data_IF_491311457490
#
_entry.id   IF_491311457490
#
_cell.length_a   1.000
_cell.length_b   1.000
_cell.length_c   1.000
_cell.angle_alpha   90.00
_cell.angle_beta   90.00
_cell.angle_gamma   90.00
#
_symmetry.space_group_name_H-M   'P 1'
#
loop_
_entity.id
_entity.type
_entity.pdbx_description
1 polymer ?
#
# COMPACT_ATOMS: atom_id res chain seq x y z
N UNK A 1 5.49 -85.04 19.77
CA UNK A 1 5.90 -84.07 20.69
C UNK A 1 5.82 -82.86 20.01
N UNK A 2 4.75 -82.23 20.33
CA UNK A 2 4.70 -80.69 19.20
C UNK A 2 5.12 -79.47 20.63
N UNK A 3 5.41 -78.53 19.49
CA UNK A 3 5.37 -77.11 20.13
C UNK A 3 4.93 -76.25 18.61
N UNK A 4 3.28 -76.19 19.08
CA UNK A 4 3.07 -74.87 18.24
C UNK A 4 3.24 -73.56 19.05
N UNK A 5 4.25 -72.66 18.43
CA UNK A 5 4.25 -71.07 19.20
C UNK A 5 3.81 -69.74 18.24
N UNK A 6 3.14 -69.30 19.24
CA UNK A 6 2.30 -67.80 18.41
C UNK A 6 3.18 -67.28 17.76
N UNK A 7 2.52 -67.16 16.47
CA UNK A 7 3.12 -65.84 15.70
C UNK A 7 1.98 -64.83 15.27
N UNK A 8 1.07 -64.57 15.82
CA UNK A 8 0.14 -63.81 15.41
C UNK A 8 -0.15 -62.60 16.47
N UNK A 9 0.26 -62.57 17.34
CA UNK A 9 -0.35 -61.61 18.10
C UNK A 9 0.46 -60.21 18.03
N UNK A 10 1.71 -60.39 17.45
CA UNK A 10 2.57 -59.02 17.01
C UNK A 10 2.55 -58.53 15.97
N UNK A 11 1.68 -59.14 14.92
CA UNK A 11 1.72 -57.96 13.80
C UNK A 11 0.48 -56.69 13.78
N UNK A 12 -0.71 -57.01 14.63
CA UNK A 12 -1.87 -56.21 15.21
C UNK A 12 -2.04 -55.14 15.59
N UNK A 13 -0.52 -55.43 16.66
CA UNK A 13 -0.33 -54.26 17.90
C UNK A 13 0.63 -53.06 17.23
N UNK A 14 1.37 -53.71 16.05
CA UNK A 14 2.29 -52.75 14.96
C UNK A 14 1.29 -51.96 13.95
N UNK A 15 0.33 -52.11 13.45
CA UNK A 15 -0.44 -51.74 12.69
C UNK A 15 -1.49 -50.65 13.31
N UNK A 16 -2.32 -50.88 14.41
CA UNK A 16 -2.75 -49.83 15.35
C UNK A 16 -1.85 -49.01 15.78
N UNK A 17 -0.68 -49.23 16.14
CA UNK A 17 -0.12 -47.96 16.59
C UNK A 17 0.72 -47.15 15.37
N UNK A 18 0.96 -47.08 14.03
CA UNK A 18 1.24 -46.87 13.14
C UNK A 18 -0.16 -45.93 12.45
N UNK A 19 -1.20 -46.01 12.75
CA UNK A 19 -2.90 -45.78 12.65
C UNK A 19 -2.72 -43.98 13.13
N UNK A 20 -2.42 -44.68 14.77
CA UNK A 20 -2.48 -43.49 15.95
C UNK A 20 -1.63 -42.71 15.77
N UNK A 21 -0.11 -42.93 14.85
CA UNK A 21 0.43 -41.79 14.98
C UNK A 21 0.54 -41.26 13.14
N UNK A 22 -0.06 -41.79 12.69
CA UNK A 22 -0.33 -40.77 11.60
C UNK A 22 -1.46 -39.38 11.56
N UNK A 23 -2.77 -40.14 12.27
CA UNK A 23 -3.52 -39.46 13.07
C UNK A 23 -3.43 -38.11 14.02
N UNK A 24 -2.28 -38.70 14.79
CA UNK A 24 -1.26 -37.04 15.32
C UNK A 24 -0.64 -36.11 14.67
N UNK A 25 -0.62 -36.41 13.04
CA UNK A 25 -0.35 -34.98 12.54
C UNK A 25 -0.74 -34.30 11.77
N UNK A 26 -2.34 -34.43 11.66
CA UNK A 26 -3.43 -34.04 10.98
C UNK A 26 -3.22 -31.91 12.26
N UNK A 27 -2.98 -30.74 11.05
CA UNK A 27 -3.30 -30.00 11.97
C UNK A 27 -4.74 -29.63 11.94
N UNK A 28 -5.49 -29.19 13.17
CA UNK A 28 -7.15 -29.63 13.32
C UNK A 28 -7.74 -28.09 12.47
N UNK A 29 -6.63 -26.80 12.36
CA UNK A 29 -6.77 -25.78 12.07
C UNK A 29 -7.29 -25.96 10.35
N UNK A 30 -6.45 -27.00 9.99
CA UNK A 30 -6.47 -27.67 8.38
C UNK A 30 -7.64 -27.35 7.21
N UNK A 31 -8.71 -28.26 8.02
CA UNK A 31 -9.92 -28.51 7.11
C UNK A 31 -10.72 -27.08 7.74
N UNK A 32 -10.87 -26.59 8.72
CA UNK A 32 -11.63 -25.34 9.24
C UNK A 32 -11.19 -24.02 8.28
N UNK A 33 -9.47 -23.86 8.48
CA UNK A 33 -8.78 -22.54 7.12
C UNK A 33 -9.29 -23.00 6.09
N UNK A 34 -8.74 -24.27 5.31
CA UNK A 34 -9.84 -24.85 3.78
C UNK A 34 -11.30 -24.41 3.46
N UNK A 35 -11.80 -24.50 4.71
CA UNK A 35 -13.24 -24.48 5.15
C UNK A 35 -13.70 -23.01 4.38
N UNK A 36 -13.02 -22.07 5.28
CA UNK A 36 -13.36 -20.55 5.41
C UNK A 36 -12.85 -20.36 4.40
N UNK A 37 -11.72 -20.07 3.35
CA UNK A 37 -11.54 -20.22 2.14
C UNK A 37 -12.51 -20.27 1.13
N UNK A 38 -13.13 -21.71 1.21
CA UNK A 38 -14.10 -21.69 0.65
C UNK A 38 -15.99 -21.24 0.92
N UNK A 39 -16.36 -21.14 1.42
CA UNK A 39 -17.59 -19.74 2.41
C UNK A 39 -16.76 -18.16 1.82
N UNK A 40 -15.46 -18.17 2.33
CA UNK A 40 -14.89 -16.86 1.25
C UNK A 40 -14.92 -16.32 -0.20
N UNK A 41 -14.92 -17.69 -0.81
CA UNK A 41 -15.25 -17.65 -2.09
C UNK A 41 -17.19 -17.35 -2.37
N UNK A 42 -17.63 -18.13 -1.22
CA UNK A 42 -18.86 -18.23 -1.60
C UNK A 42 -19.83 -17.11 -1.36
N UNK A 43 -18.85 -16.05 -0.86
CA UNK A 43 -19.40 -14.67 -0.20
C UNK A 43 -20.40 -14.97 1.01
N UNK A 44 -19.47 -16.20 1.86
CA UNK A 44 -20.25 -16.37 3.14
C UNK A 44 -19.43 -15.97 4.21
N UNK A 45 -19.23 -14.39 3.89
CA UNK A 45 -18.61 -14.07 5.32
C UNK A 45 -18.73 -14.18 6.32
N UNK A 46 -19.95 -13.85 6.91
CA UNK A 46 -20.13 -14.69 8.28
C UNK A 46 -19.33 -16.03 8.91
N UNK A 47 -19.35 -17.14 8.28
CA UNK A 47 -18.83 -18.50 8.17
C UNK A 47 -17.70 -18.58 8.28
N UNK A 48 -17.02 -17.81 7.14
CA UNK A 48 -15.21 -17.54 6.64
C UNK A 48 -14.92 -17.19 8.60
N UNK A 49 -15.48 -15.95 8.78
CA UNK A 49 -15.15 -15.17 9.86
C UNK A 49 -15.31 -15.96 11.39
N UNK A 50 -16.30 -16.83 11.08
CA UNK A 50 -16.16 -17.63 12.65
C UNK A 50 -15.09 -18.49 12.31
N UNK A 51 -15.14 -19.28 11.66
CA UNK A 51 -13.52 -20.65 11.37
C UNK A 51 -12.08 -19.65 11.58
N UNK A 52 -12.23 -18.37 10.75
CA UNK A 52 -11.12 -17.79 11.05
C UNK A 52 -10.84 -17.42 12.62
N UNK A 53 -11.76 -16.78 13.16
CA UNK A 53 -12.11 -16.29 14.27
C UNK A 53 -11.66 -18.11 15.45
N UNK A 54 -12.65 -18.93 15.25
CA UNK A 54 -11.87 -20.01 15.70
C UNK A 54 -10.46 -20.57 15.72
N UNK A 55 -10.36 -21.04 14.74
CA UNK A 55 -8.32 -20.74 14.23
C UNK A 55 -7.50 -19.85 15.43
N UNK A 56 -7.66 -18.83 15.28
CA UNK A 56 -6.57 -18.17 16.07
C UNK A 56 -7.13 -18.29 17.47
N UNK A 57 -8.56 -18.89 18.07
CA UNK A 57 -8.56 -18.43 19.29
C UNK A 57 -8.10 -20.23 19.72
N UNK A 58 -8.74 -20.96 19.22
CA UNK A 58 -8.29 -22.83 19.51
C UNK A 58 -7.31 -23.62 19.27
N UNK A 59 -6.64 -22.83 18.23
CA UNK A 59 -5.39 -23.73 17.54
C UNK A 59 -4.38 -22.05 17.32
N UNK A 60 -4.07 -21.51 18.49
CA UNK A 60 -3.25 -20.40 18.15
C UNK A 60 -1.03 -20.87 17.75
N UNK A 61 -1.50 -22.16 18.16
CA UNK A 61 0.17 -22.74 17.91
C UNK A 61 -0.03 -23.35 16.44
N UNK A 62 -1.04 -23.88 15.98
CA UNK A 62 -1.37 -23.60 14.19
C UNK A 62 -0.49 -22.92 13.21
N UNK A 63 0.08 -23.51 12.51
CA UNK A 63 0.92 -23.10 11.67
C UNK A 63 -0.23 -21.71 10.48
N UNK A 64 -1.61 -22.29 10.42
CA UNK A 64 -2.59 -21.24 10.13
C UNK A 64 -3.22 -20.59 10.51
N UNK A 65 -2.71 -19.99 12.14
CA UNK A 65 -3.28 -19.22 12.91
C UNK A 65 -2.76 -17.84 12.08
N UNK A 66 -1.48 -17.57 11.87
CA UNK A 66 -1.09 -15.97 11.24
C UNK A 66 -2.21 -15.66 10.34
N UNK A 67 -2.60 -16.57 9.47
CA UNK A 67 -3.30 -16.24 8.04
C UNK A 67 -4.66 -16.42 8.72
N UNK A 68 -4.83 -16.54 9.79
CA UNK A 68 -6.68 -16.64 9.45
C UNK A 68 -6.76 -15.60 10.65
N UNK A 69 -5.22 -14.88 11.48
CA UNK A 69 -5.56 -13.46 11.70
C UNK A 69 -5.89 -12.36 10.69
N UNK A 70 -4.62 -12.41 9.68
CA UNK A 70 -5.19 -11.54 8.65
C UNK A 70 -5.94 -11.73 7.81
N UNK A 71 -6.81 -12.61 7.71
CA UNK A 71 -7.93 -12.87 7.12
C UNK A 71 -8.66 -12.43 8.06
N UNK A 72 -9.15 -12.23 9.25
CA UNK A 72 -9.87 -11.67 9.84
C UNK A 72 -10.06 -10.43 10.38
N UNK A 73 -8.92 -9.45 10.15
CA UNK A 73 -8.37 -8.32 9.91
C UNK A 73 -9.00 -7.33 8.70
N UNK A 74 -8.80 -8.50 7.75
CA UNK A 74 -9.36 -7.79 6.20
C UNK A 74 -10.97 -8.09 6.07
N UNK A 75 -11.60 -8.74 6.75
CA UNK A 75 -13.11 -9.19 6.75
C UNK A 75 -13.57 -7.85 7.77
N UNK A 76 -13.27 -7.65 8.72
CA UNK A 76 -13.40 -6.43 9.57
C UNK A 76 -13.57 -5.47 8.73
N UNK A 77 -12.29 -5.22 8.39
CA UNK A 77 -11.55 -4.26 7.67
C UNK A 77 -12.22 -3.46 6.33
N UNK A 78 -12.06 -4.33 5.36
CA UNK A 78 -13.11 -4.64 4.05
C UNK A 78 -14.35 -4.27 4.00
N UNK A 79 -15.20 -5.98 4.36
CA UNK A 79 -16.49 -5.68 4.19
C UNK A 79 -17.16 -5.47 5.18
N UNK A 80 -16.56 -5.41 6.63
CA UNK A 80 -17.41 -4.77 7.62
C UNK A 80 -17.41 -3.63 8.38
N UNK A 81 -16.88 -3.04 7.83
CA UNK A 81 -16.37 -1.78 8.26
C UNK A 81 -15.83 -1.48 9.50
N UNK A 82 -15.55 -2.45 10.40
CA UNK A 82 -15.73 -2.70 11.42
C UNK A 82 -13.77 -2.21 11.91
N UNK A 83 -13.30 -0.92 12.13
CA UNK A 83 -11.88 -0.82 11.80
C UNK A 83 -11.32 -1.00 13.26
N UNK A 84 -11.93 -0.96 14.60
CA UNK A 84 -11.09 -1.12 15.71
C UNK A 84 -10.97 -2.98 15.39
N UNK A 85 -12.11 -3.58 15.36
CA UNK A 85 -11.73 -5.25 15.25
C UNK A 85 -10.76 -5.35 13.83
N UNK A 86 -10.65 -4.76 12.92
CA UNK A 86 -9.63 -4.81 11.94
C UNK A 86 -8.28 -4.73 12.31
N UNK A 87 -8.29 -3.40 12.95
CA UNK A 87 -7.04 -3.37 14.05
C UNK A 87 -6.50 -4.56 14.65
N UNK A 88 -7.59 -4.68 16.17
CA UNK A 88 -7.33 -5.34 16.83
C UNK A 88 -6.66 -7.27 16.34
N UNK A 89 -7.10 -7.42 15.04
CA UNK A 89 -6.56 -8.95 14.49
C UNK A 89 -5.35 -8.84 14.21
N UNK A 90 -4.97 -7.49 13.60
CA UNK A 90 -4.15 -6.81 12.84
C UNK A 90 -3.34 -7.07 14.23
N UNK A 91 -3.07 -6.42 15.01
CA UNK A 91 -1.86 -6.34 16.40
C UNK A 91 -2.05 -7.78 16.57
N UNK A 92 -2.97 -8.40 17.39
CA UNK A 92 -2.97 -9.91 17.44
C UNK A 92 -1.77 -10.35 16.54
N UNK A 93 -2.24 -10.22 15.44
CA UNK A 93 -1.46 -10.77 14.67
C UNK A 93 0.61 -10.22 14.85
N UNK A 94 0.95 -9.34 14.70
CA UNK A 94 2.17 -8.75 14.68
C UNK A 94 2.86 -8.85 15.94
N UNK A 95 2.09 -9.07 17.02
CA UNK A 95 2.46 -9.30 18.35
C UNK A 95 2.50 -11.05 18.50
N UNK A 96 2.30 -11.95 18.33
CA UNK A 96 1.81 -13.07 18.75
C UNK A 96 2.90 -13.80 17.64
N UNK A 97 2.62 -13.22 16.37
CA UNK A 97 3.17 -14.08 15.34
C UNK A 97 4.97 -13.53 14.45
N UNK A 98 5.52 -12.80 15.59
CA UNK A 98 6.18 -11.33 14.86
C UNK A 98 7.10 -11.78 13.53
N UNK A 99 7.42 -12.90 13.44
CA UNK A 99 8.08 -13.76 12.02
C UNK A 99 7.29 -14.67 10.82
N UNK A 100 6.01 -14.38 11.06
CA UNK A 100 5.16 -14.53 9.99
C UNK A 100 4.96 -13.91 9.37
N UNK A 101 5.27 -14.51 7.95
CA UNK A 101 4.95 -13.86 6.37
C UNK A 101 4.12 -12.94 5.99
N UNK A 102 2.80 -13.04 6.62
CA UNK A 102 1.66 -12.29 6.61
C UNK A 102 1.76 -11.03 7.70
N UNK A 103 2.51 -11.06 8.46
CA UNK A 103 2.64 -9.86 9.11
C UNK A 103 3.29 -8.29 8.43
N UNK A 104 4.05 -8.54 7.60
CA UNK A 104 4.50 -6.89 6.44
C UNK A 104 2.49 -6.97 5.84
N UNK A 105 1.88 -7.68 5.29
CA UNK A 105 0.53 -6.95 5.12
C UNK A 105 -0.01 -6.90 6.10
N UNK A 106 -0.19 -7.07 7.47
CA UNK A 106 -0.93 -6.74 8.66
C UNK A 106 -0.48 -5.03 8.62
N UNK A 107 0.75 -5.45 8.65
CA UNK A 107 1.13 -3.53 9.04
C UNK A 107 1.20 -3.23 7.95
N UNK A 108 0.92 -3.04 6.49
CA UNK A 108 0.31 -2.41 5.51
C UNK A 108 -0.83 -2.10 5.61
N UNK A 109 -1.88 -3.19 6.26
CA UNK A 109 -3.46 -2.44 6.37
C UNK A 109 -3.44 -1.48 7.67
N UNK A 110 -2.73 -1.28 8.82
CA UNK A 110 -2.88 -1.07 10.13
C UNK A 110 -2.72 0.84 9.18
N UNK A 111 -1.69 0.40 8.65
CA UNK A 111 -1.11 2.11 8.12
C UNK A 111 -2.49 2.52 7.00
N UNK A 112 -3.20 2.07 6.32
CA UNK A 112 -3.94 2.09 5.60
C UNK A 112 -5.39 2.68 6.05
N UNK A 113 -5.53 1.77 7.13
CA UNK A 113 -6.61 2.37 8.39
C UNK A 113 -6.18 3.52 8.86
N UNK A 114 -5.18 4.04 9.67
CA UNK A 114 -4.62 4.85 10.27
C UNK A 114 -4.70 6.09 9.19
N UNK A 115 -4.18 6.06 8.15
CA UNK A 115 -4.37 7.30 7.43
C UNK A 115 -5.73 7.57 6.70
N UNK A 116 -6.52 6.54 6.20
CA UNK A 116 -7.70 6.98 5.63
C UNK A 116 -8.85 7.25 6.36
N UNK A 117 -8.88 6.03 7.32
CA UNK A 117 -9.80 6.51 8.37
C UNK A 117 -10.17 7.07 9.54
N UNK A 118 -8.67 7.07 10.59
CA UNK A 118 -8.96 7.38 11.38
C UNK A 118 -8.40 9.00 11.02
N UNK A 119 -7.77 9.42 10.02
CA UNK A 119 -6.63 10.65 9.38
C UNK A 119 -5.67 11.12 10.09
N UNK A 120 -5.13 9.98 10.95
CA UNK A 120 -3.94 9.89 11.63
C UNK A 120 -2.79 9.40 11.15
N UNK A 121 -1.74 10.49 10.10
CA UNK A 121 -0.62 10.14 9.37
C UNK A 121 0.47 9.81 10.13
N UNK A 122 0.81 10.38 11.11
CA UNK A 122 1.79 10.28 11.94
C UNK A 122 1.91 8.38 12.87
N UNK A 123 0.83 7.92 12.93
CA UNK A 123 0.62 6.46 13.42
C UNK A 123 1.16 5.67 11.80
N UNK A 124 0.43 5.93 10.98
CA UNK A 124 0.36 4.92 9.78
C UNK A 124 1.70 5.45 8.91
N UNK A 125 2.62 6.37 8.84
CA UNK A 125 4.12 6.69 9.07
C UNK A 125 4.98 5.82 9.60
N UNK A 126 4.72 5.97 11.22
CA UNK A 126 5.02 4.50 11.72
C UNK A 126 4.95 3.41 11.25
N UNK A 127 4.12 2.58 11.14
CA UNK A 127 4.03 1.46 10.62
C UNK A 127 4.07 1.02 9.62
N UNK A 128 4.40 2.01 8.15
CA UNK A 128 5.31 2.12 7.21
C UNK A 128 6.69 1.86 7.60
N UNK A 129 7.84 2.54 8.93
CA UNK A 129 8.54 3.11 8.48
C UNK A 129 9.07 1.55 9.53
N UNK A 130 8.44 0.99 10.10
CA UNK A 130 8.36 -0.26 10.94
C UNK A 130 8.74 -1.33 10.08
N UNK A 131 7.51 -1.31 9.09
CA UNK A 131 7.40 -2.24 7.64
C UNK A 131 8.80 -2.48 7.26
N UNK A 132 9.12 -1.31 6.31
CA UNK A 132 10.28 -1.17 5.87
C UNK A 132 11.74 -1.62 6.57
N UNK A 133 11.42 -1.16 7.61
CA UNK A 133 12.47 -1.59 8.64
C UNK A 133 13.18 -3.23 8.95
N UNK A 134 11.80 -3.83 9.11
CA UNK A 134 11.67 -5.07 9.61
C UNK A 134 11.49 -5.79 8.34
N UNK A 135 10.49 -5.47 7.50
CA UNK A 135 10.58 -6.26 6.27
C UNK A 135 11.22 -5.79 5.13
N UNK A 136 12.57 -6.03 5.25
CA UNK A 136 13.51 -4.84 3.74
C UNK A 136 13.43 -5.53 2.79
N UNK A 137 12.46 -6.55 2.61
CA UNK A 137 12.27 -7.51 0.77
C UNK A 137 10.78 -7.70 0.39
N UNK A 138 9.92 -6.76 1.46
CA UNK A 138 8.81 -7.09 1.12
C UNK A 138 8.16 -6.74 -0.43
N UNK A 139 7.52 -7.71 -1.08
CA UNK A 139 7.25 -6.93 -2.55
C UNK A 139 6.42 -5.80 -3.37
N UNK A 140 5.67 -5.10 -1.56
CA UNK A 140 4.59 -4.55 -1.77
C UNK A 140 5.48 -2.86 -1.51
N UNK A 141 7.00 -2.88 -1.63
CA UNK A 141 7.70 -1.49 -1.39
C UNK A 141 7.16 -0.27 -2.11
N UNK A 142 6.43 -0.71 -3.56
CA UNK A 142 6.31 0.63 -4.21
C UNK A 142 4.90 1.05 -3.45
N UNK A 143 3.87 -0.02 -3.25
CA UNK A 143 2.84 0.78 -1.90
C UNK A 143 3.57 1.28 -0.35
N UNK A 144 4.45 1.06 -0.45
CA UNK A 144 4.36 1.52 0.65
C UNK A 144 5.17 2.96 0.64
N UNK A 145 5.98 3.27 -0.05
CA UNK A 145 6.73 4.43 -0.30
C UNK A 145 5.25 5.39 -0.88
N UNK A 146 4.33 4.95 -1.77
CA UNK A 146 3.51 5.79 -1.83
C UNK A 146 2.71 6.30 -0.53
N UNK A 147 2.12 5.35 -0.22
CA UNK A 147 1.55 5.38 1.32
C UNK A 147 2.45 6.35 2.62
N UNK A 148 3.39 6.40 1.95
CA UNK A 148 4.14 6.86 3.14
C UNK A 148 4.71 8.45 2.74
N UNK A 149 4.37 8.91 1.22
CA UNK A 149 4.41 9.87 0.88
C UNK A 149 3.18 10.97 1.22
N UNK A 150 2.30 9.96 1.12
CA UNK A 150 0.52 10.33 1.51
C UNK A 150 0.37 10.66 3.26
N UNK A 151 0.95 9.94 3.78
CA UNK A 151 1.35 9.97 4.90
C UNK A 151 2.02 11.38 5.78
N UNK A 152 3.05 11.65 5.57
CA UNK A 152 3.86 12.76 5.39
C UNK A 152 3.62 13.80 4.95
N UNK A 153 3.06 13.65 3.89
CA UNK A 153 2.16 15.26 3.49
C UNK A 153 1.35 15.40 4.08
N UNK A 154 0.77 14.91 4.49
CA UNK A 154 -0.71 14.71 5.16
C UNK A 154 -0.20 15.46 6.80
N UNK A 155 0.87 14.82 7.24
CA UNK A 155 1.35 15.43 8.43
C UNK A 155 1.82 17.05 8.09
N UNK A 156 2.70 17.26 7.27
CA UNK A 156 3.37 17.91 6.93
C UNK A 156 4.92 18.45 6.76
N UNK A 157 4.81 17.25 6.27
CA UNK A 157 6.55 16.82 6.86
C UNK A 157 7.10 16.75 4.88
N UNK A 158 6.85 17.76 4.32
CA UNK A 158 7.45 18.32 3.01
C UNK A 158 8.68 17.22 2.30
N UNK A 159 9.57 17.27 3.03
CA UNK A 159 11.08 17.16 2.52
C UNK A 159 11.47 15.42 2.54
N UNK A 160 10.34 14.91 3.54
CA UNK A 160 10.11 13.10 3.81
C UNK A 160 9.12 12.89 2.75
N UNK A 161 7.62 13.31 2.77
CA UNK A 161 7.34 13.41 1.28
C UNK A 161 8.11 13.55 -0.34
N UNK A 162 8.80 14.61 -0.41
CA UNK A 162 9.57 14.85 -1.75
C UNK A 162 10.31 13.10 -1.20
N UNK A 163 11.26 13.03 -0.50
CA UNK A 163 12.35 12.02 -0.68
C UNK A 163 11.53 10.68 -1.05
N UNK A 164 10.09 10.38 -0.18
CA UNK A 164 9.52 8.97 -0.89
C UNK A 164 9.04 9.10 -1.75
N UNK A 165 8.94 9.92 -2.29
CA UNK A 165 8.08 9.98 -3.84
C UNK A 165 9.21 10.32 -4.70
N UNK A 166 10.53 10.65 -4.66
CA UNK A 166 11.40 10.14 -5.46
C UNK A 166 12.01 8.76 -5.78
N UNK A 167 12.18 8.35 -4.46
CA UNK A 167 12.68 6.78 -3.96
C UNK A 167 11.18 5.70 -4.86
N UNK A 168 10.32 6.00 -4.61
CA UNK A 168 9.51 5.27 -5.19
C UNK A 168 9.40 5.28 -7.14
N UNK A 169 9.72 6.57 -7.50
CA UNK A 169 9.93 6.87 -9.02
C UNK A 169 11.36 6.96 -9.50
N UNK A 170 12.16 6.45 -8.98
CA UNK A 170 13.95 5.48 -9.21
C UNK A 170 13.59 4.06 -9.35
N UNK A 171 13.11 3.78 -8.24
CA UNK A 171 13.18 2.15 -8.05
C UNK A 171 11.71 1.60 -8.77
N UNK A 172 11.05 2.09 -8.58
CA UNK A 172 9.96 1.54 -9.48
C UNK A 172 9.30 2.17 -10.42
N UNK A 173 9.97 2.54 -11.53
CA UNK A 173 9.60 3.41 -12.37
C UNK A 173 8.47 2.83 -13.55
N UNK A 174 7.71 1.42 -13.28
CA UNK A 174 7.00 1.30 -13.55
C UNK A 174 5.60 0.55 -13.11
N UNK A 175 5.52 0.79 -11.53
CA UNK A 175 4.59 0.39 -10.78
C UNK A 175 3.18 1.70 -11.84
N UNK A 176 2.23 0.79 -10.92
CA UNK A 176 0.86 1.64 -11.52
C UNK A 176 0.75 3.05 -10.48
N UNK A 177 1.37 3.06 -9.11
CA UNK A 177 1.67 4.24 -8.51
C UNK A 177 2.96 5.14 -9.20
N UNK A 178 4.02 5.02 -9.74
CA UNK A 178 4.99 6.01 -9.95
C UNK A 178 4.00 7.16 -11.12
N UNK A 179 3.22 7.10 -11.47
CA UNK A 179 2.68 8.49 -12.05
C UNK A 179 1.93 9.43 -11.48
N UNK A 180 1.34 8.43 -10.92
CA UNK A 180 0.90 9.07 -9.47
C UNK A 180 1.71 9.95 -8.39
N UNK A 181 2.81 8.93 -8.42
CA UNK A 181 3.72 9.57 -7.30
C UNK A 181 4.55 10.16 -7.76
N UNK A 182 4.55 10.51 -9.31
CA UNK A 182 5.29 11.91 -9.60
C UNK A 182 4.38 13.36 -9.90
N UNK A 183 3.61 13.03 -10.08
CA UNK A 183 2.64 14.34 -9.81
C UNK A 183 2.58 14.35 -8.78
N UNK A 184 2.48 13.64 -7.53
CA UNK A 184 2.64 14.49 -6.16
C UNK A 184 3.78 15.26 -5.99
N UNK A 185 4.78 14.42 -6.32
CA UNK A 185 6.39 15.04 -6.42
C UNK A 185 6.59 16.49 -6.85
N UNK A 186 6.05 16.64 -7.93
CA UNK A 186 6.06 17.49 -9.18
C UNK A 186 5.37 18.95 -8.00
N UNK A 187 4.43 18.42 -7.93
CA UNK A 187 3.29 19.53 -7.28
C UNK A 187 3.70 20.25 -5.76
N UNK A 188 4.75 18.80 -4.32
CA UNK A 188 5.12 19.11 -4.31
C UNK A 188 6.44 19.96 -3.57
N UNK A 189 7.13 19.72 -4.62
CA UNK A 189 7.98 20.43 -5.31
C UNK A 189 8.07 22.76 -5.09
N UNK A 190 7.18 22.05 -6.42
CA UNK A 190 6.18 23.14 -6.39
C UNK A 190 6.15 24.41 -5.25
N UNK A 191 4.85 23.39 -4.13
CA UNK A 191 4.76 24.16 -2.72
C UNK A 191 6.01 24.53 -2.12
N UNK A 192 6.77 23.52 -2.08
CA UNK A 192 8.38 24.08 -1.46
C UNK A 192 8.88 24.89 -1.88
N UNK A 193 8.71 25.53 -2.96
CA UNK A 193 9.53 26.60 -4.05
C UNK A 193 10.80 26.34 -4.83
N UNK A 194 10.77 24.66 -4.84
CA UNK A 194 11.82 24.09 -5.34
C UNK A 194 11.64 24.32 -6.90
N UNK A 195 11.51 25.30 -7.34
CA UNK A 195 10.77 25.86 -8.73
C UNK A 195 11.46 24.63 -9.69
N UNK A 196 13.16 24.81 -9.58
CA UNK A 196 14.24 24.13 -11.20
C UNK A 196 13.32 22.66 -10.78
N UNK A 197 13.55 21.70 -9.60
CA UNK A 197 13.09 20.57 -9.36
C UNK A 197 11.76 20.57 -9.93
N UNK A 198 10.90 20.78 -9.50
CA UNK A 198 9.60 20.89 -9.97
C UNK A 198 9.09 20.97 -11.46
N UNK A 199 10.24 22.32 -11.93
CA UNK A 199 9.92 21.97 -13.81
C UNK A 199 11.05 20.66 -14.28
N UNK A 200 11.60 20.08 -13.76
CA UNK A 200 12.18 18.74 -14.25
C UNK A 200 11.20 17.97 -14.10
N UNK A 201 10.46 17.12 -13.26
CA UNK A 201 9.30 16.31 -12.72
C UNK A 201 8.08 17.14 -13.80
N UNK A 202 7.73 17.95 -13.74
CA UNK A 202 6.85 18.54 -14.76
C UNK A 202 7.37 17.70 -16.38
N UNK A 203 8.46 18.45 -16.35
CA UNK A 203 8.92 18.45 -17.95
C UNK A 203 8.89 16.33 -18.16
N UNK A 204 9.23 15.57 -17.45
CA UNK A 204 9.01 13.96 -17.44
C UNK A 204 7.55 13.80 -17.60
N UNK A 205 6.66 14.20 -16.96
CA UNK A 205 5.20 13.93 -17.29
C UNK A 205 4.81 14.66 -18.51
N UNK A 206 5.15 15.46 -18.71
CA UNK A 206 5.05 15.87 -20.12
C UNK A 206 5.27 14.82 -21.39
N UNK A 207 6.57 14.85 -20.91
CA UNK A 207 6.95 13.40 -21.99
C UNK A 207 6.08 12.26 -21.98
N UNK A 208 5.75 11.95 -20.88
CA UNK A 208 5.19 10.29 -20.75
C UNK A 208 3.50 10.65 -20.82
N UNK A 209 3.53 11.87 -21.25
CA UNK A 209 1.76 11.91 -21.12
C UNK A 209 1.07 11.76 -22.56
N UNK A 210 0.19 10.83 -22.63
CA UNK A 210 -0.56 10.69 -23.75
C UNK A 210 -1.64 10.99 -23.70
N UNK A 211 -2.46 11.80 -22.58
CA UNK A 211 -3.89 12.28 -22.77
C UNK A 211 -3.25 13.87 -22.76
N UNK A 212 -4.54 14.73 -23.57
CA UNK A 212 -4.63 15.72 -23.47
C UNK A 212 -4.59 16.41 -21.94
N UNK A 213 -5.59 16.15 -21.08
CA UNK A 213 -5.45 16.25 -19.71
C UNK A 213 -4.23 16.70 -19.19
N UNK A 214 -3.44 15.77 -18.77
CA UNK A 214 -1.80 15.55 -18.07
C UNK A 214 -1.11 16.52 -18.92
N UNK A 215 -1.42 16.46 -20.36
CA UNK A 215 -0.31 17.25 -20.83
C UNK A 215 -0.70 19.18 -20.38
N UNK A 216 -2.01 19.18 -20.67
CA UNK A 216 -2.63 20.67 -19.67
C UNK A 216 -1.79 21.26 -18.51
N UNK A 217 -2.12 19.52 -17.46
CA UNK A 217 -1.35 20.15 -16.04
C UNK A 217 -0.22 20.37 -16.51
N UNK A 218 1.02 19.55 -16.82
CA UNK A 218 2.09 19.31 -17.14
C UNK A 218 3.00 20.47 -17.47
N UNK A 219 1.94 21.06 -18.44
CA UNK A 219 2.57 22.55 -18.94
C UNK A 219 1.91 23.56 -17.70
N UNK A 220 0.76 23.41 -17.30
CA UNK A 220 0.62 24.76 -16.12
C UNK A 220 1.32 24.33 -14.69
N UNK A 221 1.69 23.26 -14.77
CA UNK A 221 2.75 22.68 -13.53
C UNK A 221 4.49 23.58 -13.89
N UNK A 222 4.72 23.49 -15.09
CA UNK A 222 5.75 24.06 -16.10
C UNK A 222 6.00 25.45 -15.88
N UNK A 223 4.93 26.05 -16.25
CA UNK A 223 4.53 27.70 -16.25
C UNK A 223 4.81 27.92 -14.94
N UNK A 224 4.18 27.78 -13.79
CA UNK A 224 4.06 27.66 -12.40
C UNK A 224 5.54 27.74 -12.16
N UNK A 225 6.58 26.76 -12.65
CA UNK A 225 7.68 26.31 -11.74
C UNK A 225 8.75 27.68 -12.47
N UNK A 226 8.41 27.91 -13.68
CA UNK A 226 9.22 29.11 -14.35
C UNK A 226 9.03 30.69 -13.89
N UNK A 227 7.63 30.66 -14.06
CA UNK A 227 7.09 32.03 -13.33
C UNK A 227 7.45 32.11 -11.90
N UNK A 228 8.08 31.31 -11.16
CA UNK A 228 8.60 31.11 -9.97
C UNK A 228 10.33 31.04 -9.51
N UNK A 229 10.68 30.83 -10.64
CA UNK A 229 12.36 31.33 -10.84
C UNK A 229 12.28 32.61 -11.67
N UNK A 230 11.66 33.26 -12.04
CA UNK A 230 11.49 34.75 -12.64
C UNK A 230 12.10 34.39 -14.04
N UNK A 231 11.82 33.06 -14.98
CA UNK A 231 11.55 32.86 -16.28
C UNK A 231 9.95 33.53 -16.91
N UNK A 232 9.46 34.64 -16.81
CA UNK A 232 8.49 35.01 -17.25
C UNK A 232 8.20 34.89 -19.10
N UNK A 233 9.26 34.60 -19.50
CA UNK A 233 9.01 34.31 -21.02
C UNK A 233 9.12 32.94 -21.22
N UNK A 234 9.91 31.97 -20.63
CA UNK A 234 9.84 31.03 -20.61
C UNK A 234 7.99 30.62 -19.38
N UNK A 235 7.46 31.21 -19.03
CA UNK A 235 6.28 30.70 -18.30
C UNK A 235 5.11 31.51 -19.10
N UNK A 236 5.28 32.14 -19.96
CA UNK A 236 4.64 32.95 -21.14
C UNK A 236 3.95 31.60 -22.00
N UNK A 237 5.35 30.96 -22.39
CA UNK A 237 5.55 30.17 -23.83
C UNK A 237 4.82 29.16 -23.54
N UNK A 238 4.71 28.15 -21.82
CA UNK A 238 3.84 27.09 -21.52
C UNK A 238 2.43 27.56 -21.46
N UNK A 239 1.63 29.03 -20.84
CA UNK A 239 0.59 29.42 -20.90
C UNK A 239 -0.14 29.33 -22.47
N UNK A 240 0.73 29.84 -22.92
CA UNK A 240 0.26 29.95 -24.78
C UNK A 240 -0.27 28.65 -25.40
N UNK A 241 1.12 27.60 -25.05
CA UNK A 241 0.74 26.31 -25.89
C UNK A 241 -0.45 25.50 -24.90
N UNK A 242 -0.85 25.56 -23.74
CA UNK A 242 -2.02 25.27 -23.51
C UNK A 242 -3.09 25.87 -23.41
N UNK A 243 -3.13 27.38 -24.16
CA UNK A 243 -4.44 27.85 -23.60
C UNK A 243 -5.82 27.54 -24.23
N UNK A 244 -5.29 26.50 -25.87
CA UNK A 244 -6.88 26.55 -26.11
C UNK A 244 -6.92 25.04 -26.11
N UNK A 245 -6.25 24.37 -25.18
CA UNK A 245 -6.45 23.05 -24.32
C UNK A 245 -6.94 22.99 -23.05
N UNK A 246 -6.95 24.77 -22.55
CA UNK A 246 -7.34 24.54 -20.78
C UNK A 246 -8.87 24.89 -21.08
N UNK A 247 -9.22 24.37 -19.67
CA UNK A 247 -11.07 24.29 -19.07
C UNK A 247 -11.10 25.76 -19.17
N UNK A 248 -10.54 26.48 -18.81
CA UNK A 248 -10.59 28.28 -19.09
C UNK A 248 -9.69 28.89 -19.91
N UNK A 249 -9.97 29.59 -21.23
CA UNK A 249 -8.73 30.12 -21.71
C UNK A 249 -8.74 31.59 -21.91
N UNK A 250 -9.86 31.74 -20.86
CA UNK A 250 -10.15 33.07 -20.47
C UNK A 250 -9.10 33.79 -19.41
N UNK A 251 -9.47 33.01 -18.61
CA UNK A 251 -7.96 32.99 -16.74
C UNK A 251 -6.68 32.61 -17.70
N UNK A 252 -6.16 32.30 -18.56
CA UNK A 252 -5.31 31.64 -19.43
C UNK A 252 -4.42 32.77 -19.59
N UNK A 253 -5.43 33.68 -20.41
CA UNK A 253 -5.02 34.89 -21.12
C UNK A 253 -5.04 35.79 -20.73
N UNK A 254 -5.30 36.02 -19.63
CA UNK A 254 -5.29 36.90 -18.50
C UNK A 254 -4.48 37.16 -17.95
N UNK A 255 -3.94 35.43 -17.21
CA UNK A 255 -2.43 35.42 -16.58
C UNK A 255 -1.03 36.30 -17.64
N UNK A 256 -1.26 35.35 -19.09
CA UNK A 256 -0.20 36.03 -19.91
C UNK A 256 0.26 37.20 -19.89
N UNK A 257 -1.06 37.69 -20.16
CA UNK A 257 -1.46 39.65 -20.07
C UNK A 257 -0.31 40.17 -18.96
N UNK A 258 -0.75 39.68 -17.60
CA UNK A 258 -0.47 40.02 -16.50
C UNK A 258 1.54 39.99 -16.40
N UNK A 259 2.11 39.04 -17.42
CA UNK A 259 3.19 38.54 -17.30
C UNK A 259 3.82 39.31 -18.37
N UNK A 260 3.47 39.29 -19.10
CA UNK A 260 3.91 40.90 -20.34
C UNK A 260 4.06 41.95 -19.86
N UNK A 261 3.06 42.40 -18.68
CA UNK A 261 3.43 43.43 -18.55
C UNK A 261 4.34 43.52 -17.40
N UNK A 262 4.54 42.66 -16.50
CA UNK A 262 5.79 42.70 -15.48
C UNK A 262 7.23 42.51 -16.29
N UNK A 263 7.06 41.68 -17.80
CA UNK A 263 8.73 42.10 -18.44
C UNK A 263 8.53 43.80 -19.14
N UNK A 264 7.59 44.12 -18.93
CA UNK A 264 7.53 45.67 -19.75
C UNK A 264 8.30 46.71 -18.68
N UNK A 265 8.06 46.10 -17.09
CA UNK A 265 8.16 47.14 -16.41
C UNK A 265 9.68 47.16 -15.95
N UNK A 266 10.18 47.82 -16.10
CA UNK A 266 11.95 47.78 -16.07
C UNK A 266 12.29 47.40 -14.16
#
# INVERSE_FOLDING_TARGET
>A
MALGGSAGAWRIGLVCGALLLAAACADPARERFERAEKELLSQRMEAALADYRYIARDHPQSRYAPAALLRQGNLYGGYYRNFPAALEAYESLVYSYPRASEVPRALLRTAEIHLLQYLDPSSAAADLERLRKEFPRFEGEDEVLFLLARAYGAAGEDERQAAALSELSERFPKSNRAAAGRWMLAYALLGQRRYADADREFRKLLYLSTERESTVQARWGMAQSLEGMGDLQGAIAQYEALRDDAGDPAHVTEKIGRLKDRLRKP
#
